data_IF_107986604868
#
_entry.id   IF_107986604868
#
_cell.length_a   1.000
_cell.length_b   1.000
_cell.length_c   1.000
_cell.angle_alpha   90.00
_cell.angle_beta   90.00
_cell.angle_gamma   90.00
#
_symmetry.space_group_name_H-M   'P 1'
#
loop_
_entity.id
_entity.type
_entity.pdbx_description
1 polymer ?
#
# COMPACT_ATOMS: atom_id res chain seq x y z
N UNK A 1 5.62 -6.44 11.57
CA UNK A 1 5.20 -5.63 11.99
C UNK A 1 4.32 -5.32 11.40
N UNK A 2 2.66 -4.60 11.56
CA UNK A 2 1.80 -4.26 10.74
C UNK A 2 1.20 -2.96 10.74
N UNK A 3 1.51 -2.11 9.49
CA UNK A 3 1.23 -0.52 9.55
C UNK A 3 0.13 -0.64 8.69
N UNK A 4 -0.98 -0.12 9.20
CA UNK A 4 -2.45 -0.10 8.77
C UNK A 4 -2.12 1.47 8.33
N UNK A 5 -2.73 2.17 7.01
CA UNK A 5 -2.97 3.60 6.27
C UNK A 5 -4.27 3.61 5.98
N UNK A 6 -4.45 4.80 5.62
CA UNK A 6 -5.97 4.85 4.80
C UNK A 6 -5.40 6.29 3.62
N UNK A 7 -5.82 6.26 2.61
CA UNK A 7 -5.86 7.31 2.01
C UNK A 7 -6.63 8.21 2.12
N UNK A 8 -6.23 9.66 1.48
CA UNK A 8 -7.56 10.28 1.75
C UNK A 8 -8.65 10.56 1.62
N UNK A 9 -8.65 9.67 0.23
CA UNK A 9 -9.80 9.61 -0.75
C UNK A 9 -10.00 8.59 -0.66
N UNK A 10 -11.04 7.49 -0.18
CA UNK A 10 -11.41 5.98 -0.63
C UNK A 10 -11.86 5.74 -1.38
N UNK A 11 -11.98 6.44 -2.64
CA UNK A 11 -12.64 6.32 -3.65
C UNK A 11 -11.27 5.43 -4.71
N UNK A 12 -9.89 6.32 -4.07
CA UNK A 12 -9.12 5.41 -4.81
C UNK A 12 -8.18 4.12 -4.26
N UNK A 13 -8.81 3.82 -3.05
CA UNK A 13 -8.65 2.61 -2.63
C UNK A 13 -8.17 1.15 -3.63
N UNK A 14 -9.49 1.00 -4.20
CA UNK A 14 -9.44 0.06 -5.19
C UNK A 14 -8.29 0.05 -6.27
N UNK A 15 -8.41 1.45 -7.07
CA UNK A 15 -6.88 1.48 -7.88
C UNK A 15 -5.59 1.57 -7.21
N UNK A 16 -5.53 1.64 -6.19
CA UNK A 16 -4.20 1.64 -5.41
C UNK A 16 -3.79 0.34 -5.42
N UNK A 17 -4.86 -0.29 -4.51
CA UNK A 17 -4.42 -2.22 -4.85
C UNK A 17 -4.33 -2.85 -6.34
N UNK A 18 -4.70 -2.06 -7.09
CA UNK A 18 -4.55 -2.87 -8.38
C UNK A 18 -3.37 -2.31 -9.30
N UNK A 19 -2.99 -1.04 -8.92
CA UNK A 19 -1.42 -0.81 -9.85
C UNK A 19 -0.46 -0.90 -8.36
N UNK A 20 -0.64 -1.31 -7.11
CA UNK A 20 0.52 -1.75 -6.30
C UNK A 20 0.69 -3.30 -6.71
N UNK A 21 -0.43 -4.11 -6.82
CA UNK A 21 -0.44 -5.63 -7.50
C UNK A 21 0.36 -5.27 -8.54
N UNK A 22 0.03 -4.42 -9.76
CA UNK A 22 0.59 -4.26 -10.89
C UNK A 22 2.53 -4.45 -10.72
N UNK A 23 2.68 -3.60 -9.76
CA UNK A 23 3.94 -3.13 -9.77
C UNK A 23 4.58 -4.37 -8.26
N UNK A 24 3.97 -5.46 -8.60
CA UNK A 24 4.65 -6.77 -7.86
C UNK A 24 4.52 -6.23 -5.77
N UNK A 25 3.91 -5.44 -5.62
CA UNK A 25 3.59 -5.21 -4.18
C UNK A 25 2.38 -6.25 -3.48
N UNK A 26 2.01 -6.66 -3.27
CA UNK A 26 1.02 -8.30 -3.14
C UNK A 26 0.58 -7.69 -1.92
N UNK A 27 -0.57 -7.99 -1.31
CA UNK A 27 -1.22 -8.04 -0.04
C UNK A 27 -1.52 -6.86 1.15
N UNK A 28 -1.82 -5.70 -0.05
CA UNK A 28 -1.36 -4.78 0.84
C UNK A 28 -3.18 -4.55 1.45
N UNK A 29 -3.81 -4.91 0.59
CA UNK A 29 -5.74 -4.94 1.18
C UNK A 29 -5.63 -4.92 2.81
N UNK A 30 -6.19 -3.68 2.96
CA UNK A 30 -6.17 -3.36 4.84
C UNK A 30 -7.70 -4.63 5.19
N UNK A 31 -7.84 -4.74 6.24
CA UNK A 31 -8.72 -5.52 7.22
C UNK A 31 -10.64 -5.29 6.92
N UNK A 32 -11.41 -5.79 6.47
CA UNK A 32 -12.86 -5.53 6.12
C UNK A 32 -13.70 -4.77 7.15
N UNK A 33 -13.03 -4.85 8.16
CA UNK A 33 -13.69 -3.73 8.87
C UNK A 33 -13.43 -2.51 9.14
N UNK A 34 -11.72 -2.08 9.00
CA UNK A 34 -11.27 -0.85 9.07
C UNK A 34 -10.63 -0.04 7.47
N UNK A 35 -10.99 -1.06 6.67
CA UNK A 35 -10.72 -0.52 4.82
C UNK A 35 -9.17 -0.27 4.38
N UNK A 36 -8.80 0.12 3.73
CA UNK A 36 -7.68 0.68 3.28
C UNK A 36 -6.93 0.25 3.01
N UNK A 37 -5.32 0.12 3.29
CA UNK A 37 -4.20 -0.65 3.27
C UNK A 37 -3.67 -1.07 4.63
N UNK A 38 -2.87 -2.35 4.29
CA UNK A 38 -2.12 -2.89 5.12
C UNK A 38 -0.81 -3.28 5.26
N UNK A 39 0.40 -2.43 5.26
CA UNK A 39 1.64 -3.08 5.04
C UNK A 39 1.70 -3.70 6.35
N UNK A 40 2.07 -5.28 5.66
CA UNK A 40 2.59 -6.81 6.84
C UNK A 40 4.45 -6.69 6.33
N UNK A 41 5.26 -5.83 7.79
CA UNK A 41 6.52 -5.61 7.46
C UNK A 41 7.49 -6.65 8.79
N UNK A 42 6.97 -7.91 8.37
CA UNK A 42 7.34 -8.99 9.29
C UNK A 42 9.16 -9.43 9.12
N UNK A 43 9.99 -10.23 10.06
CA UNK A 43 11.17 -9.90 10.11
C UNK A 43 12.11 -10.31 8.81
N UNK A 44 11.29 -11.29 7.98
CA UNK A 44 11.68 -11.78 6.23
C UNK A 44 11.30 -10.69 5.31
N UNK A 45 10.60 -9.67 6.10
CA UNK A 45 10.30 -8.41 4.54
C UNK A 45 12.35 -7.60 4.76
N UNK A 46 11.97 -7.74 3.51
CA UNK A 46 13.73 -7.24 3.58
C UNK A 46 13.16 -5.52 3.37
N UNK A 47 14.31 -4.47 3.59
CA UNK A 47 14.10 -3.49 3.69
C UNK A 47 13.93 -2.33 2.13
N UNK A 48 14.51 -2.82 1.14
CA UNK A 48 14.46 -2.71 -0.27
C UNK A 48 12.72 -2.93 -0.65
N UNK A 49 11.60 -3.53 -0.18
CA UNK A 49 10.52 -3.97 0.02
C UNK A 49 9.50 -3.05 0.32
N UNK A 50 9.84 -2.52 1.50
CA UNK A 50 9.87 -1.56 2.34
C UNK A 50 9.78 -0.14 1.24
N UNK A 51 11.00 0.04 0.79
CA UNK A 51 11.35 1.20 -0.62
C UNK A 51 10.59 1.41 -1.40
N UNK A 52 9.61 -0.08 -1.93
CA UNK A 52 9.47 -0.15 -3.31
C UNK A 52 8.45 0.71 -3.10
N UNK A 53 7.92 0.14 -1.58
CA UNK A 53 6.35 0.55 -1.49
C UNK A 53 6.49 1.79 -1.29
N UNK A 54 7.48 2.58 -0.56
CA UNK A 54 7.67 3.90 -0.29
C UNK A 54 7.54 4.78 -1.43
N UNK A 55 8.31 4.20 -2.14
CA UNK A 55 8.27 5.23 -3.99
C UNK A 55 7.10 4.72 -4.47
N UNK A 56 6.78 3.65 -4.60
CA UNK A 56 5.11 3.61 -5.21
C UNK A 56 4.33 4.45 -4.48
N UNK A 57 4.11 4.57 -3.11
CA UNK A 57 3.30 5.67 -2.51
C UNK A 57 3.62 7.16 -3.01
N UNK A 58 4.49 7.47 -3.07
CA UNK A 58 5.62 8.94 -3.27
C UNK A 58 4.85 9.30 -4.68
N UNK A 59 5.53 7.76 -5.78
CA UNK A 59 4.66 8.12 -7.06
C UNK A 59 2.61 8.27 -7.20
N UNK A 60 2.22 7.22 -6.69
CA UNK A 60 0.72 7.16 -6.47
C UNK A 60 -0.12 8.54 -5.86
N UNK A 61 1.06 9.19 -4.87
CA UNK A 61 0.50 10.27 -4.31
C UNK A 61 0.79 11.69 -5.28
N UNK A 62 1.80 11.65 -6.41
CA UNK A 62 1.63 12.64 -7.03
C UNK A 62 0.92 12.32 -8.60
N UNK A 63 0.35 11.14 -8.61
CA UNK A 63 -0.47 11.26 -9.67
C UNK A 63 -2.11 11.66 -9.35
N UNK A 64 -2.66 11.21 -8.11
CA UNK A 64 -3.76 10.90 -7.66
C UNK A 64 -4.06 12.30 -6.54
N UNK A 65 -2.89 12.72 -5.84
CA UNK A 65 -3.45 13.74 -4.39
C UNK A 65 -3.24 15.09 -5.45
#
# INVERSE_FOLDING_TARGET
MNVPFQLADSALDKLFLEESFAAGLHALKGHRVVGGMRASIYNAMPLAGVKALTDFMQDFERRHG
#
